data_IF_096400317465
#
_entry.id   IF_096400317465
#
_cell.length_a   1.000
_cell.length_b   1.000
_cell.length_c   1.000
_cell.angle_alpha   90.00
_cell.angle_beta   90.00
_cell.angle_gamma   90.00
#
_symmetry.space_group_name_H-M   'P 1'
#
loop_
_entity.id
_entity.type
_entity.pdbx_description
1 polymer ?
#
# COMPACT_ATOMS: atom_id res chain seq x y z
N UNK A 1 -21.00 -13.40 6.61
CA UNK A 1 -19.49 -13.92 5.35
C UNK A 1 -18.93 -13.64 5.16
N UNK A 2 -17.57 -12.51 4.99
CA UNK A 2 -17.33 -11.09 4.19
C UNK A 2 -16.58 -11.62 3.38
N UNK A 3 -17.03 -11.13 1.98
CA UNK A 3 -16.81 -11.57 0.81
C UNK A 3 -15.70 -11.22 0.44
N UNK A 4 -15.04 -12.62 0.02
CA UNK A 4 -13.40 -12.49 -0.36
C UNK A 4 -13.15 -11.29 -1.50
N UNK A 5 -12.15 -11.01 -1.79
CA UNK A 5 -12.29 -10.14 -3.20
C UNK A 5 -12.28 -11.01 -4.25
N UNK A 6 -12.49 -10.24 -5.35
CA UNK A 6 -12.60 -11.19 -6.39
C UNK A 6 -11.42 -11.34 -7.69
N UNK A 7 -10.07 -11.76 -7.39
CA UNK A 7 -8.81 -11.43 -7.91
C UNK A 7 -8.82 -11.68 -9.29
N UNK A 8 -10.05 -12.76 -10.25
CA UNK A 8 -9.89 -12.32 -11.34
C UNK A 8 -11.04 -11.22 -11.94
N UNK A 9 -11.16 -10.73 -11.13
CA UNK A 9 -12.01 -9.54 -11.34
C UNK A 9 -11.33 -8.17 -11.45
N UNK A 10 -10.64 -7.81 -10.34
CA UNK A 10 -9.55 -7.51 -10.16
C UNK A 10 -8.22 -7.37 -11.15
N UNK A 11 -7.74 -8.30 -11.77
CA UNK A 11 -6.49 -8.83 -12.57
C UNK A 11 -7.54 -8.33 -13.60
N UNK A 12 -8.21 -8.64 -14.31
CA UNK A 12 -9.15 -8.06 -15.58
C UNK A 12 -9.31 -6.52 -15.78
N UNK A 13 -9.83 -5.91 -14.62
CA UNK A 13 -10.26 -4.52 -14.48
C UNK A 13 -8.61 -3.43 -14.86
N UNK A 14 -7.22 -4.62 -14.01
CA UNK A 14 -5.71 -3.79 -14.36
C UNK A 14 -5.42 -3.94 -15.50
N UNK A 15 -6.21 -4.83 -15.95
CA UNK A 15 -5.30 -5.30 -17.84
C UNK A 15 -5.95 -4.50 -18.48
N UNK A 16 -7.16 -4.05 -18.29
CA UNK A 16 -7.91 -2.75 -19.05
C UNK A 16 -7.45 -1.50 -18.94
N UNK A 17 -6.98 -1.40 -17.95
CA UNK A 17 -6.39 0.13 -17.40
C UNK A 17 -5.28 0.15 -17.26
N UNK A 18 -4.23 -0.69 -17.28
CA UNK A 18 -2.66 -0.11 -17.01
C UNK A 18 -2.13 0.59 -17.88
N UNK A 19 -2.66 1.16 -19.55
CA UNK A 19 -2.42 1.72 -20.44
C UNK A 19 -2.84 2.84 -19.95
N UNK A 20 -3.53 3.67 -19.74
CA UNK A 20 -4.18 5.06 -18.87
C UNK A 20 -4.11 4.92 -17.72
N UNK A 21 -3.96 4.16 -16.40
CA UNK A 21 -3.46 3.86 -15.26
C UNK A 21 -2.71 5.17 -14.42
N UNK A 22 -1.50 5.51 -14.75
CA UNK A 22 -0.60 6.78 -14.51
C UNK A 22 -1.72 7.63 -14.63
N UNK A 23 -1.93 8.45 -15.66
CA UNK A 23 -2.85 9.71 -16.03
C UNK A 23 -3.75 9.78 -14.94
N UNK A 24 -4.19 8.90 -14.93
CA UNK A 24 -5.38 8.55 -13.71
C UNK A 24 -5.41 8.76 -12.42
N UNK A 25 -4.04 8.71 -12.04
CA UNK A 25 -3.50 8.21 -10.93
C UNK A 25 -2.76 9.98 -10.70
N UNK A 26 -2.39 10.24 -11.68
CA UNK A 26 -1.50 11.97 -11.52
C UNK A 26 -2.00 12.88 -10.91
N UNK A 27 -4.09 13.15 -10.52
CA UNK A 27 -4.22 13.73 -9.72
C UNK A 27 -3.71 13.47 -7.71
N UNK A 28 -3.47 12.23 -7.77
CA UNK A 28 -3.26 12.03 -6.82
C UNK A 28 -1.99 11.54 -6.30
N UNK A 29 -0.95 12.09 -6.83
CA UNK A 29 0.44 12.48 -6.50
C UNK A 29 0.40 13.11 -5.19
N UNK A 30 -0.27 14.36 -4.63
CA UNK A 30 0.15 15.18 -3.15
C UNK A 30 -0.21 14.16 -2.77
N UNK A 31 -1.20 13.01 -2.43
CA UNK A 31 -1.29 12.29 -1.67
C UNK A 31 -0.50 10.93 -1.35
N UNK A 32 -0.08 10.62 -2.54
CA UNK A 32 1.62 9.94 -2.72
C UNK A 32 2.71 10.70 -1.90
N UNK A 33 2.87 12.07 -2.51
CA UNK A 33 3.81 12.24 -1.50
C UNK A 33 3.80 12.52 -0.03
N UNK A 34 2.58 12.57 0.35
CA UNK A 34 2.12 12.71 1.52
C UNK A 34 2.65 11.20 2.45
N UNK A 35 2.19 10.60 1.40
CA UNK A 35 1.95 9.20 2.39
C UNK A 35 3.48 8.76 2.51
N UNK A 36 4.36 8.96 1.15
CA UNK A 36 5.80 8.91 1.51
C UNK A 36 6.28 9.39 2.41
N UNK A 37 6.55 10.59 3.04
CA UNK A 37 6.75 11.35 3.61
C UNK A 37 6.20 10.73 5.16
N UNK A 38 5.15 10.36 5.36
CA UNK A 38 4.82 9.89 6.39
C UNK A 38 5.49 8.20 6.84
N UNK A 39 6.22 7.54 5.92
CA UNK A 39 7.65 6.68 5.86
C UNK A 39 8.28 7.33 6.92
N UNK A 40 8.95 8.49 7.06
CA UNK A 40 9.90 8.63 7.73
C UNK A 40 11.19 7.73 7.00
N UNK A 41 11.25 7.85 5.92
CA UNK A 41 12.38 7.29 5.13
C UNK A 41 13.89 7.48 5.52
N UNK A 42 14.46 6.58 6.00
CA UNK A 42 16.23 6.69 6.61
C UNK A 42 16.99 6.43 5.48
N UNK A 43 18.08 7.10 4.59
CA UNK A 43 18.93 6.65 3.60
C UNK A 43 19.68 5.05 4.34
N UNK A 44 19.67 4.15 3.42
CA UNK A 44 20.28 3.02 3.65
C UNK A 44 19.34 1.91 3.81
N UNK A 45 17.43 2.14 4.36
CA UNK A 45 16.13 1.59 4.66
C UNK A 45 15.86 0.53 4.18
N UNK A 46 15.28 -0.50 4.13
CA UNK A 46 14.23 -1.30 3.58
C UNK A 46 13.46 -0.76 3.53
N UNK A 47 12.54 -0.75 2.22
CA UNK A 47 11.05 -0.16 2.17
C UNK A 47 9.93 -1.50 1.02
N UNK A 48 8.77 -1.67 1.77
CA UNK A 48 7.77 -2.92 0.99
C UNK A 48 7.15 -2.08 0.47
N UNK A 49 6.70 -1.51 -1.12
CA UNK A 49 5.35 -1.04 -1.58
C UNK A 49 4.46 -2.60 -2.23
N UNK A 50 3.51 -2.05 -1.19
CA UNK A 50 2.88 -3.07 -1.14
C UNK A 50 1.71 -3.01 -2.52
N UNK A 51 1.35 -4.05 -3.30
CA UNK A 51 0.92 -3.43 -4.10
C UNK A 51 1.07 -2.34 -5.09
N UNK A 52 2.40 -2.53 -5.97
CA UNK A 52 3.54 -1.45 -6.23
C UNK A 52 2.83 -0.74 -7.36
N UNK A 53 1.74 -1.64 -8.34
CA UNK A 53 1.20 -1.14 -9.63
C UNK A 53 2.24 -1.09 -10.43
N UNK A 54 2.04 -0.23 -11.20
CA UNK A 54 2.83 0.51 -12.63
C UNK A 54 4.16 0.71 -11.76
N UNK A 55 4.43 1.02 -10.64
CA UNK A 55 5.67 1.70 -9.64
C UNK A 55 5.37 2.79 -9.41
N UNK A 56 4.37 3.82 -9.45
CA UNK A 56 4.53 5.09 -9.31
C UNK A 56 5.05 5.89 -8.03
N UNK A 57 5.39 5.17 -6.74
CA UNK A 57 5.92 4.96 -5.77
C UNK A 57 7.28 4.92 -5.36
N UNK A 58 7.73 4.39 -6.80
CA UNK A 58 9.16 3.65 -6.55
C UNK A 58 10.43 4.92 -6.49
N UNK A 59 9.39 6.36 -7.66
CA UNK A 59 10.71 7.45 -7.62
C UNK A 59 11.24 7.90 -6.34
N UNK A 60 9.99 8.46 -4.98
CA UNK A 60 9.85 8.83 -4.30
C UNK A 60 10.34 7.51 -2.85
N UNK A 61 10.25 6.50 -3.00
CA UNK A 61 10.82 5.48 -2.03
C UNK A 61 12.23 5.68 -2.59
N UNK A 62 13.04 5.83 -3.68
CA UNK A 62 14.10 5.67 -4.33
C UNK A 62 15.07 6.81 -3.82
N UNK A 63 14.37 8.29 -3.88
CA UNK A 63 15.05 9.65 -2.89
C UNK A 63 14.83 9.21 -1.36
N UNK A 64 14.35 8.64 -0.76
CA UNK A 64 13.90 8.69 0.48
C UNK A 64 14.96 7.80 1.02
N UNK A 65 14.74 6.55 0.57
CA UNK A 65 16.05 5.16 1.04
C UNK A 65 17.25 5.78 0.76
N UNK A 66 17.73 6.18 -0.88
CA UNK A 66 18.64 6.65 -1.14
C UNK A 66 19.22 5.42 -1.88
N UNK A 67 20.71 5.22 -2.56
CA UNK A 67 21.73 4.37 -3.40
C UNK A 67 21.51 3.07 -2.71
N UNK A 68 21.59 3.10 -1.19
CA UNK A 68 22.18 1.75 -0.42
C UNK A 68 20.91 1.88 0.49
N UNK A 69 19.92 1.95 0.16
CA UNK A 69 18.69 1.46 0.58
C UNK A 69 17.85 0.43 -0.25
N UNK A 70 17.07 -0.09 -0.26
CA UNK A 70 16.35 -1.21 -0.95
C UNK A 70 14.86 -1.34 -0.69
N UNK A 71 14.20 -1.51 -1.98
CA UNK A 71 13.01 -1.09 -2.36
C UNK A 71 12.37 -2.90 -2.87
N UNK A 72 11.47 -3.62 -1.87
CA UNK A 72 10.58 -4.35 -2.50
C UNK A 72 9.44 -4.17 -2.64
N UNK A 73 8.76 -4.07 -4.03
CA UNK A 73 7.60 -3.56 -5.07
C UNK A 73 6.99 -4.81 -5.10
N UNK A 74 5.51 -5.42 -4.50
CA UNK A 74 4.93 -6.66 -4.52
C UNK A 74 4.13 -6.10 -5.63
N UNK A 75 3.43 -6.86 -6.88
CA UNK A 75 2.71 -6.77 -7.50
C UNK A 75 1.98 -7.91 -8.51
N UNK A 76 0.35 -7.74 -7.98
CA UNK A 76 -0.09 -9.60 -8.42
C UNK A 76 -0.10 -9.55 -10.18
N UNK A 77 -0.85 -8.28 -10.58
CA UNK A 77 -0.83 -8.12 -11.86
C UNK A 77 0.70 -8.24 -12.43
N UNK A 78 0.37 -9.12 -13.66
CA UNK A 78 1.46 -9.26 -14.51
C UNK A 78 1.40 -8.14 -15.58
N UNK A 79 0.97 -7.60 -16.02
CA UNK A 79 0.77 -6.39 -16.85
C UNK A 79 0.75 -4.72 -16.20
N UNK A 80 0.67 -5.18 -14.72
CA UNK A 80 1.44 -3.68 -13.65
C UNK A 80 2.72 -3.90 -13.90
N UNK A 81 2.94 -5.31 -13.23
CA UNK A 81 5.04 -5.67 -12.95
C UNK A 81 5.28 -5.08 -13.65
N UNK A 82 4.68 -5.36 -15.55
CA UNK A 82 5.57 -4.99 -16.47
C UNK A 82 5.93 -3.87 -16.73
N UNK A 83 4.99 -2.73 -16.30
CA UNK A 83 5.09 -1.68 -16.44
C UNK A 83 5.89 -1.00 -15.58
N UNK A 84 5.92 -1.79 -13.85
CA UNK A 84 6.94 -1.33 -12.70
C UNK A 84 8.45 -1.67 -13.13
N UNK A 85 8.84 -3.05 -13.69
CA UNK A 85 9.70 -3.57 -14.39
C UNK A 85 10.53 -2.40 -15.27
N UNK A 86 9.65 -1.69 -16.45
CA UNK A 86 10.13 -1.21 -16.98
C UNK A 86 10.37 0.33 -16.65
N UNK A 87 9.44 0.72 -15.41
CA UNK A 87 9.91 1.71 -14.77
C UNK A 87 11.35 1.51 -14.15
N UNK A 88 11.65 1.03 -13.38
CA UNK A 88 13.33 -0.09 -12.91
C UNK A 88 13.80 0.61 -13.84
N UNK A 89 13.93 -0.24 -14.83
CA UNK A 89 15.14 -0.10 -16.34
C UNK A 89 15.31 1.22 -16.71
N UNK A 90 14.23 1.63 -16.87
CA UNK A 90 14.52 3.27 -17.27
C UNK A 90 15.14 4.03 -16.64
N UNK A 91 15.21 3.92 -15.33
CA UNK A 91 15.64 4.81 -14.22
C UNK A 91 16.86 4.20 -13.69
N UNK A 92 17.12 2.80 -14.40
CA UNK A 92 18.30 2.03 -14.01
C UNK A 92 18.50 1.99 -12.53
N UNK A 93 17.34 1.56 -11.29
CA UNK A 93 17.67 1.36 -9.93
C UNK A 93 18.37 -0.33 -10.04
N UNK A 94 19.08 -0.01 -9.44
CA UNK A 94 19.96 -1.56 -8.97
C UNK A 94 19.25 -2.09 -7.57
N UNK A 95 18.83 -1.42 -6.96
CA UNK A 95 18.54 -1.61 -5.23
C UNK A 95 16.65 -1.60 -5.35
N UNK A 96 16.27 -2.29 -6.07
CA UNK A 96 14.90 -2.02 -6.42
C UNK A 96 14.79 -3.81 -7.05
N UNK A 97 13.80 -4.38 -6.26
CA UNK A 97 13.54 -6.21 -6.19
C UNK A 97 11.97 -5.57 -6.23
N UNK A 98 11.83 -6.91 -7.31
CA UNK A 98 10.11 -6.86 -8.11
C UNK A 98 9.76 -8.09 -7.68
N UNK A 99 8.70 -8.17 -6.79
CA UNK A 99 8.11 -9.68 -6.85
C UNK A 99 6.19 -9.61 -7.35
N UNK A 100 6.40 -10.13 -8.35
CA UNK A 100 4.91 -11.14 -8.99
C UNK A 100 4.30 -11.68 -8.46
N UNK A 101 3.84 -11.99 -7.47
CA UNK A 101 2.57 -12.43 -6.59
C UNK A 101 1.56 -11.71 -6.01
N UNK A 102 0.68 -12.57 -5.79
CA UNK A 102 -0.64 -11.95 -4.42
C UNK A 102 0.25 -12.11 -3.35
N UNK A 103 -0.11 -11.00 -2.79
CA UNK A 103 0.93 -10.51 -1.48
C UNK A 103 0.96 -11.44 -0.39
N UNK A 104 -0.08 -12.62 -0.07
CA UNK A 104 -0.37 -13.72 0.69
C UNK A 104 0.85 -15.08 0.26
N UNK A 105 1.16 -14.70 -0.74
CA UNK A 105 2.30 -15.68 -1.60
C UNK A 105 3.29 -15.28 -2.10
N UNK A 106 3.19 -13.60 -1.63
CA UNK A 106 5.18 -13.23 -2.42
C UNK A 106 5.94 -13.55 -1.58
N UNK A 107 7.46 -14.15 -2.06
CA UNK A 107 8.33 -14.32 -1.68
C UNK A 107 9.25 -13.33 -1.31
N UNK A 108 9.12 -12.96 0.09
CA UNK A 108 9.67 -12.09 0.49
C UNK A 108 10.78 -12.34 1.78
N UNK A 109 12.45 -12.50 0.72
CA UNK A 109 13.99 -12.70 1.41
C UNK A 109 14.12 -12.08 2.80
N UNK A 110 13.55 -10.77 2.60
CA UNK A 110 14.30 -9.67 3.56
C UNK A 110 13.58 -9.50 4.83
N UNK A 111 13.54 -8.51 5.68
CA UNK A 111 12.84 -7.58 6.87
C UNK A 111 12.77 -6.49 6.21
N UNK A 112 12.00 -5.49 6.37
CA UNK A 112 11.74 -4.57 6.12
C UNK A 112 12.19 -3.08 7.23
N UNK A 113 12.45 -1.98 7.20
CA UNK A 113 12.02 -0.61 8.01
C UNK A 113 10.78 -0.27 7.96
N UNK A 114 10.05 -0.06 7.52
CA UNK A 114 8.86 0.91 6.16
C UNK A 114 7.64 -0.60 5.41
N UNK A 115 6.76 -0.24 5.34
CA UNK A 115 6.08 -0.58 4.39
C UNK A 115 4.82 0.54 4.29
N UNK A 116 4.29 0.34 2.46
CA UNK A 116 3.71 1.31 2.37
C UNK A 116 2.63 0.79 1.37
N UNK A 117 1.07 1.41 1.94
CA UNK A 117 -0.57 0.26 1.36
C UNK A 117 -0.81 1.70 1.07
N UNK A 118 -0.07 1.79 -0.92
CA UNK A 118 -1.06 3.43 -1.67
C UNK A 118 -2.34 2.56 -2.38
N UNK A 119 -3.32 2.51 -2.17
CA UNK A 119 -4.49 2.32 -3.25
C UNK A 119 -4.44 0.97 -3.04
N UNK A 120 -4.53 0.18 -2.03
CA UNK A 120 -4.58 -1.00 -2.46
C UNK A 120 -5.48 -1.93 -1.14
N UNK A 121 -6.65 -1.37 -1.58
CA UNK A 121 -8.00 -1.26 -0.83
C UNK A 121 -7.87 -3.12 -0.62
N UNK A 122 -8.36 -4.18 -1.97
CA UNK A 122 -7.99 -5.20 -1.76
C UNK A 122 -7.32 -6.12 -1.11
N UNK A 123 -6.35 -5.60 -0.99
CA UNK A 123 -5.02 -5.76 0.14
C UNK A 123 -5.52 -6.22 1.29
N UNK A 124 -5.74 -4.49 1.76
CA UNK A 124 -6.29 -4.51 3.14
C UNK A 124 -7.47 -4.83 3.18
N UNK A 125 -8.53 -5.97 2.60
CA UNK A 125 -9.14 -6.70 3.01
C UNK A 125 -8.80 -7.85 3.01
N UNK A 126 -7.70 -8.31 3.10
CA UNK A 126 -6.79 -9.85 2.78
C UNK A 126 -6.26 -9.89 4.33
N UNK A 127 -6.71 -10.51 5.46
CA UNK A 127 -5.93 -10.42 6.85
C UNK A 127 -4.53 -11.35 6.60
N UNK A 128 -5.08 -12.51 5.27
CA UNK A 128 -3.56 -13.57 5.14
C UNK A 128 -2.57 -12.47 5.05
N UNK A 129 -3.11 -11.93 3.76
CA UNK A 129 -1.95 -11.27 3.17
C UNK A 129 -1.19 -9.61 3.70
N UNK A 130 -2.13 -9.67 4.96
CA UNK A 130 -1.77 -8.11 6.09
C UNK A 130 -0.69 -8.97 7.06
N UNK A 131 -1.38 -10.10 7.44
CA UNK A 131 -0.11 -11.01 8.57
C UNK A 131 1.24 -11.42 7.64
N UNK A 132 1.25 -11.62 6.47
CA UNK A 132 1.89 -12.17 5.36
C UNK A 132 3.55 -10.89 5.70
N UNK A 133 2.69 -9.79 5.06
CA UNK A 133 3.66 -8.34 4.50
C UNK A 133 4.22 -8.18 6.54
N UNK A 134 3.76 -8.28 6.86
CA UNK A 134 3.96 -7.68 8.39
C UNK A 134 4.79 -8.35 9.41
N UNK A 135 4.74 -9.53 8.63
CA UNK A 135 5.56 -11.26 9.69
C UNK A 135 7.13 -10.44 8.85
N UNK A 136 6.96 -10.04 8.04
CA UNK A 136 8.73 -9.42 7.20
C UNK A 136 9.18 -7.90 7.98
N UNK A 137 8.27 -7.50 8.37
CA UNK A 137 8.98 -5.75 9.48
C UNK A 137 9.80 -6.18 10.30
N UNK A 138 10.41 -5.16 10.26
CA UNK A 138 11.18 -4.99 11.69
C UNK A 138 10.26 -4.28 12.61
N UNK A 139 10.40 -5.21 14.22
CA UNK A 139 9.90 -4.12 15.19
C UNK A 139 10.05 -2.89 14.89
N UNK A 140 8.92 -2.07 15.55
CA UNK A 140 8.63 -0.53 15.52
C UNK A 140 8.77 -0.07 13.66
N UNK A 141 9.02 -0.84 12.75
CA UNK A 141 8.78 -0.42 11.49
C UNK A 141 7.32 0.26 11.31
N UNK A 142 7.57 1.67 10.35
CA UNK A 142 6.77 1.87 9.88
C UNK A 142 5.79 1.46 9.04
N UNK A 143 4.60 1.85 9.07
CA UNK A 143 3.22 1.51 8.23
C UNK A 143 2.11 2.53 7.74
N UNK A 144 2.38 2.58 6.77
CA UNK A 144 1.80 3.61 5.78
C UNK A 144 0.71 3.17 5.01
N UNK A 145 -1.19 3.41 5.36
CA UNK A 145 -1.73 3.31 3.99
C UNK A 145 -2.79 4.26 4.02
N UNK A 146 -2.68 4.35 2.58
CA UNK A 146 -3.20 5.72 1.81
C UNK A 146 -4.71 5.13 0.71
N UNK A 147 -5.76 5.79 0.85
CA UNK A 147 -6.74 5.17 -0.14
C UNK A 147 -7.81 6.05 -0.37
N UNK A 148 -9.18 5.44 -0.92
CA UNK A 148 -10.27 5.35 -1.12
C UNK A 148 -11.08 5.27 0.41
N UNK A 149 -11.71 6.47 1.09
CA UNK A 149 -12.46 6.01 2.21
C UNK A 149 -14.31 6.98 1.74
N UNK A 150 -14.91 6.69 2.84
CA UNK A 150 -16.58 7.33 2.85
C UNK A 150 -15.73 8.83 3.44
N UNK A 151 -16.24 9.80 3.18
CA UNK A 151 -16.54 11.46 3.50
C UNK A 151 -17.53 11.16 4.88
N UNK A 152 -17.75 12.45 5.50
CA UNK A 152 -18.63 12.50 6.06
C UNK A 152 -20.08 12.75 5.63
N UNK A 153 -21.16 11.69 6.23
CA UNK A 153 -22.51 11.62 5.82
C UNK A 153 -22.98 12.63 4.82
N UNK A 154 -22.63 13.93 5.51
CA UNK A 154 -22.99 15.10 4.76
C UNK A 154 -22.50 15.79 3.48
N UNK A 155 -21.18 15.22 3.61
CA UNK A 155 -20.52 15.68 1.90
C UNK A 155 -20.74 14.63 0.95
N UNK A 156 -22.02 14.88 0.40
CA UNK A 156 -22.73 14.29 -0.43
C UNK A 156 -21.87 14.23 -2.13
N UNK A 157 -21.27 15.31 -1.93
CA UNK A 157 -20.40 15.20 -3.34
C UNK A 157 -19.15 14.82 -3.71
N UNK A 158 -18.19 14.68 -2.41
CA UNK A 158 -17.23 13.86 -2.41
C UNK A 158 -17.38 12.30 -2.03
N UNK A 159 -18.55 11.94 -1.20
CA UNK A 159 -19.08 10.60 -1.48
C UNK A 159 -19.55 9.51 -2.23
N UNK A 160 -20.17 10.79 -3.62
CA UNK A 160 -20.71 10.51 -5.00
C UNK A 160 -18.97 10.06 -5.77
N UNK A 161 -17.52 10.82 -5.50
CA UNK A 161 -16.51 10.82 -6.37
C UNK A 161 -15.76 9.44 -5.56
N UNK A 162 -16.14 9.06 -4.28
CA UNK A 162 -15.88 7.89 -3.68
C UNK A 162 -16.26 7.00 -4.31
N UNK A 163 -17.44 6.63 -4.26
CA UNK A 163 -18.53 5.63 -4.95
C UNK A 163 -17.88 5.34 -6.34
N UNK A 164 -18.28 6.39 -7.51
CA UNK A 164 -17.36 5.86 -8.53
C UNK A 164 -16.04 5.87 -8.66
N UNK A 165 -15.23 6.45 -8.31
CA UNK A 165 -14.23 5.98 -7.76
C UNK A 165 -13.57 4.32 -7.53
N UNK A 166 -14.76 4.22 -6.49
CA UNK A 166 -14.36 2.70 -5.88
C UNK A 166 -15.18 1.91 -6.86
N UNK A 167 -16.07 2.08 -7.11
CA UNK A 167 -16.46 0.91 -8.29
C UNK A 167 -15.84 0.70 -9.43
N UNK A 168 -15.25 2.14 -9.96
CA UNK A 168 -13.98 1.67 -11.01
C UNK A 168 -12.40 0.80 -10.62
N UNK A 169 -12.40 1.36 -9.34
CA UNK A 169 -11.13 0.73 -8.62
C UNK A 169 -11.08 -0.20 -7.75
N UNK A 170 -11.88 -0.46 -7.14
CA UNK A 170 -12.13 -1.77 -5.97
C UNK A 170 -13.01 -2.79 -6.63
N UNK A 171 -13.04 -4.12 -5.61
CA UNK A 171 -13.58 -5.44 -6.29
C UNK A 171 -15.00 -5.22 -5.53
N UNK A 172 -15.05 -4.38 -3.96
CA UNK A 172 -16.12 -4.12 -3.21
C UNK A 172 -16.00 -3.06 -2.84
N UNK A 173 -17.41 -2.51 -2.38
CA UNK A 173 -17.36 -1.28 -1.48
C UNK A 173 -17.36 -1.40 0.07
N UNK A 174 -17.01 -2.91 0.24
CA UNK A 174 -17.55 -3.25 1.67
C UNK A 174 -15.72 -2.37 2.68
N UNK A 175 -16.24 -1.96 4.03
CA UNK A 175 -15.23 -1.69 4.69
C UNK A 175 -14.52 -0.24 3.97
N UNK A 176 -15.37 0.45 3.38
CA UNK A 176 -14.70 1.76 2.80
C UNK A 176 -14.94 3.50 4.03
N UNK A 177 -15.52 2.23 5.18
CA UNK A 177 -15.78 3.13 6.10
C UNK A 177 -14.33 3.57 7.15
N UNK A 178 -14.17 2.29 6.88
CA UNK A 178 -12.29 2.44 7.49
C UNK A 178 -11.56 0.92 6.65
N UNK A 179 -10.86 2.02 5.95
CA UNK A 179 -10.11 0.90 5.14
C UNK A 179 -9.14 0.08 5.43
N UNK A 180 -8.70 0.49 7.03
CA UNK A 180 -7.53 0.20 7.58
C UNK A 180 -7.58 -1.23 8.73
N UNK A 181 -9.08 -1.37 8.65
CA UNK A 181 -9.76 -1.74 10.25
C UNK A 181 -8.80 -3.30 10.41
N UNK A 182 -8.52 -3.69 9.34
CA UNK A 182 -7.28 -5.38 9.78
C UNK A 182 -6.03 -4.59 10.18
N UNK A 183 -5.74 -3.97 9.52
CA UNK A 183 -4.11 -3.35 9.50
C UNK A 183 -4.06 -3.02 10.93
N UNK A 184 -4.70 -2.31 11.71
CA UNK A 184 -5.16 -1.27 13.25
C UNK A 184 -5.27 -2.42 14.03
N UNK A 185 -5.37 -3.69 13.44
CA UNK A 185 -5.57 -4.49 14.04
C UNK A 185 -3.98 -5.32 14.43
N UNK A 186 -2.85 -5.25 14.15
CA UNK A 186 -1.81 -5.47 14.47
C UNK A 186 -0.64 -4.61 14.22
N UNK A 187 -1.18 -3.23 13.92
CA UNK A 187 -0.21 -2.09 13.92
C UNK A 187 -0.30 -0.70 15.10
N UNK A 188 -0.10 -1.14 16.38
CA UNK A 188 0.15 0.07 17.10
C UNK A 188 -0.30 1.47 16.74
N UNK A 189 -0.58 2.20 17.37
CA UNK A 189 -0.59 3.56 17.14
C UNK A 189 -0.79 4.41 15.87
N UNK A 190 -1.99 3.42 15.45
CA UNK A 190 -2.32 4.11 13.56
C UNK A 190 -3.08 5.29 14.02
N UNK A 191 -2.56 6.35 13.62
CA UNK A 191 -3.37 7.66 13.60
C UNK A 191 -3.34 8.15 12.12
N UNK A 192 -4.85 8.69 12.05
CA UNK A 192 -4.81 9.58 10.58
C UNK A 192 -3.98 10.64 10.65
N UNK A 193 -3.69 11.02 9.19
CA UNK A 193 -2.70 12.36 8.65
C UNK A 193 -3.54 12.69 7.98
N UNK A 194 -3.31 14.45 8.18
CA UNK A 194 -4.17 15.01 7.26
C UNK A 194 -4.27 15.14 5.95
N UNK A 195 -4.78 14.64 5.08
CA UNK A 195 -5.20 13.85 3.78
C UNK A 195 -5.21 15.49 2.90
N UNK A 196 -4.56 15.76 1.56
CA UNK A 196 -4.12 17.18 0.71
C UNK A 196 -6.57 17.03 -0.50
N UNK A 197 -6.53 15.62 0.02
CA UNK A 197 -7.65 15.01 -0.56
C UNK A 197 -8.84 14.72 -0.56
N UNK A 198 -10.01 15.31 -0.23
CA UNK A 198 -11.52 14.55 0.56
C UNK A 198 -11.91 13.34 0.10
N UNK A 199 -12.22 12.36 0.76
CA UNK A 199 -12.51 11.17 0.26
C UNK A 199 -11.02 10.63 -0.04
N UNK A 200 -9.85 11.00 0.70
CA UNK A 200 -9.03 9.93 0.63
C UNK A 200 -8.39 10.18 1.92
N UNK A 201 -8.37 9.26 2.56
CA UNK A 201 -7.09 8.35 4.08
C UNK A 201 -6.21 8.79 3.76
N UNK A 202 -4.94 9.04 5.12
CA UNK A 202 -3.70 8.38 5.13
C UNK A 202 -3.51 8.07 6.63
N UNK A 203 -3.36 6.65 6.57
CA UNK A 203 -2.78 6.72 8.34
C UNK A 203 -1.58 5.98 8.41
N UNK A 204 -1.11 6.41 9.75
CA UNK A 204 0.34 5.75 9.96
C UNK A 204 0.67 5.40 11.09
N UNK A 205 1.32 4.47 11.20
CA UNK A 205 1.38 3.63 12.51
C UNK A 205 2.64 2.64 12.68
N UNK A 206 3.22 2.14 13.90
CA UNK A 206 4.41 1.39 14.11
C UNK A 206 3.93 -0.05 14.16
N UNK A 207 4.51 -1.17 13.54
CA UNK A 207 4.52 -2.52 14.01
C UNK A 207 5.00 -2.98 15.32
N UNK A 208 4.18 -3.69 15.86
CA UNK A 208 4.34 -4.16 17.43
C UNK A 208 4.40 -5.53 17.01
N UNK A 209 5.45 -6.17 17.27
CA UNK A 209 5.78 -7.61 16.79
C UNK A 209 5.30 -8.32 18.43
N UNK A 210 3.99 -9.22 18.37
CA UNK A 210 3.60 -9.91 19.23
C UNK A 210 4.12 -10.92 20.13
N UNK A 211 5.82 -10.56 19.89
CA UNK A 211 6.92 -11.45 20.68
C UNK A 211 7.46 -10.95 22.14
N UNK A 212 6.49 -9.29 22.77
CA UNK A 212 7.62 -8.77 24.01
C UNK A 212 6.54 -8.55 25.36
N UNK A 213 5.05 -9.37 24.85
CA UNK A 213 4.37 -9.80 26.30
C UNK A 213 4.16 -10.59 26.96
N UNK A 214 5.42 -11.79 26.53
CA UNK A 214 5.39 -12.71 27.28
C UNK A 214 6.28 -13.52 27.81
N UNK A 215 7.79 -12.09 28.51
CA UNK A 215 8.26 -12.04 29.47
C UNK A 215 7.77 -11.63 30.74
N UNK A 216 7.64 -13.49 31.46
CA UNK A 216 7.56 -13.36 32.80
C UNK A 216 8.21 -12.43 33.43
N UNK A 217 7.80 -10.89 34.36
CA UNK A 217 8.87 -10.84 35.24
C UNK A 217 8.88 -11.94 36.35
N UNK A 218 10.03 -11.73 35.98
CA UNK A 218 10.95 -12.97 37.54
C UNK A 218 11.85 -12.19 38.22
#
# INVERSE_FOLDING_TARGET
>A
MLAKPIRDMALAQYRLRARFYDAELAAFAPVRSCAVDCLQLQPGATVFDVGCGTGLSLELLHQGVGPHGHIVGIEQSPEMFDLAHQCVARHKWRNVTLVNAPVEAADITCQADSALFHFTHDILRNPIGIRHVLGHLKPGAQVVAAGLQWSAPWDWPTNWLVLMAAMYSTTSLEGLAQPWSHLAQQVGDMQEVPSPINGIYIVSGRYVSKGSEDAPHV
#
